data_IF_746738467736
#
_entry.id   IF_746738467736
#
_cell.length_a   1.000
_cell.length_b   1.000
_cell.length_c   1.000
_cell.angle_alpha   90.00
_cell.angle_beta   90.00
_cell.angle_gamma   90.00
#
_symmetry.space_group_name_H-M   'P 1'
#
loop_
_entity.id
_entity.type
_entity.pdbx_description
1 polymer ?
#
# COMPACT_ATOMS: atom_id res chain seq x y z
N UNK A 1 12.45 -14.50 15.01
CA UNK A 1 13.86 -14.59 14.72
C UNK A 1 14.52 -15.63 15.06
N UNK A 2 14.90 -15.47 16.46
CA UNK A 2 15.63 -16.09 17.28
C UNK A 2 14.72 -16.97 18.51
N UNK A 3 14.71 -18.18 18.71
CA UNK A 3 13.51 -18.81 19.51
C UNK A 3 14.15 -18.35 20.88
N UNK A 4 13.52 -17.92 21.64
CA UNK A 4 13.85 -17.85 23.28
C UNK A 4 13.88 -19.03 24.23
N UNK A 5 14.80 -19.25 24.71
CA UNK A 5 15.08 -20.46 25.82
C UNK A 5 14.11 -20.75 26.65
N UNK A 6 14.45 -22.14 26.90
CA UNK A 6 13.18 -22.82 27.94
C UNK A 6 13.29 -22.30 29.24
N UNK A 7 12.80 -21.63 29.86
CA UNK A 7 13.47 -21.46 31.48
C UNK A 7 13.20 -22.62 32.56
N UNK A 8 14.00 -23.00 33.36
CA UNK A 8 14.08 -24.25 33.88
C UNK A 8 12.73 -24.36 35.09
N UNK A 9 12.41 -25.38 35.76
CA UNK A 9 11.77 -25.32 36.48
C UNK A 9 11.53 -24.37 38.06
N UNK A 10 12.94 -23.59 37.90
CA UNK A 10 12.17 -22.57 39.21
C UNK A 10 12.86 -20.89 38.24
N UNK A 11 11.61 -20.94 37.31
CA UNK A 11 12.52 -19.88 35.87
C UNK A 11 13.58 -19.22 35.84
N UNK A 12 14.72 -19.50 35.83
CA UNK A 12 15.83 -19.30 35.87
C UNK A 12 16.17 -20.07 34.08
N UNK A 13 16.80 -19.12 33.64
CA UNK A 13 17.15 -19.23 31.84
C UNK A 13 18.67 -19.62 31.82
N UNK A 14 19.07 -19.14 32.95
CA UNK A 14 20.97 -19.24 32.76
C UNK A 14 21.41 -20.50 33.41
N UNK A 15 20.50 -21.35 33.78
CA UNK A 15 20.79 -23.05 34.09
C UNK A 15 21.43 -23.49 33.11
N UNK A 16 22.66 -23.89 33.01
CA UNK A 16 23.12 -24.87 31.89
C UNK A 16 22.83 -26.37 32.05
N UNK A 17 21.88 -26.95 32.68
CA UNK A 17 21.32 -28.37 32.87
C UNK A 17 20.49 -27.90 31.53
N UNK A 18 19.66 -27.02 31.23
CA UNK A 18 18.01 -26.91 30.54
C UNK A 18 19.00 -26.43 29.30
N UNK A 19 19.61 -25.77 29.23
CA UNK A 19 20.19 -25.01 27.88
C UNK A 19 20.64 -26.07 26.89
N UNK A 20 19.62 -26.87 25.97
CA UNK A 20 20.06 -28.10 25.63
C UNK A 20 19.49 -27.19 24.01
N UNK A 21 20.33 -27.41 23.49
CA UNK A 21 20.61 -27.44 21.83
C UNK A 21 20.06 -28.33 21.34
N UNK A 22 18.52 -28.30 20.71
CA UNK A 22 18.17 -29.03 20.12
C UNK A 22 18.21 -28.91 18.68
N UNK A 23 18.06 -29.95 17.69
CA UNK A 23 18.25 -30.06 16.39
C UNK A 23 17.37 -29.19 15.74
N UNK A 24 16.17 -28.97 15.80
CA UNK A 24 15.46 -27.78 15.89
C UNK A 24 15.80 -26.61 16.22
N UNK A 25 16.14 -26.10 17.20
CA UNK A 25 16.91 -24.97 17.76
C UNK A 25 17.95 -24.45 16.92
N UNK A 26 18.80 -25.49 16.24
CA UNK A 26 19.91 -25.47 15.51
C UNK A 26 19.56 -24.84 14.15
N UNK A 27 18.75 -25.64 13.98
CA UNK A 27 18.21 -25.51 12.34
C UNK A 27 17.11 -24.03 12.42
N UNK A 28 16.60 -23.84 13.31
CA UNK A 28 15.92 -22.08 13.25
C UNK A 28 17.09 -21.42 13.67
N UNK A 29 18.49 -21.16 14.05
CA UNK A 29 19.25 -20.62 14.37
C UNK A 29 20.15 -20.05 12.88
N UNK A 30 20.43 -21.78 12.08
CA UNK A 30 20.34 -21.55 10.83
C UNK A 30 20.00 -20.88 9.78
N UNK A 31 18.37 -20.81 9.55
CA UNK A 31 17.53 -19.93 8.88
C UNK A 31 17.76 -18.76 9.33
N UNK A 32 17.30 -18.40 10.52
CA UNK A 32 18.11 -16.68 11.24
C UNK A 32 18.99 -16.19 10.60
N UNK A 33 19.83 -16.97 10.49
CA UNK A 33 21.41 -16.82 9.90
C UNK A 33 21.66 -16.39 8.92
N UNK A 34 20.97 -17.26 7.69
CA UNK A 34 20.47 -17.06 6.63
C UNK A 34 19.72 -15.26 5.68
N UNK A 35 18.38 -15.35 6.39
CA UNK A 35 17.92 -14.75 6.40
C UNK A 35 19.23 -13.13 6.77
N UNK A 36 19.23 -12.96 7.95
CA UNK A 36 19.50 -12.31 8.54
C UNK A 36 21.16 -11.64 7.27
N UNK A 37 22.02 -12.46 6.75
CA UNK A 37 23.19 -13.00 5.70
C UNK A 37 22.36 -12.03 4.40
N UNK A 38 21.24 -12.52 3.30
CA UNK A 38 20.40 -12.47 2.63
C UNK A 38 20.49 -10.56 2.73
N UNK A 39 19.55 -10.22 3.93
CA UNK A 39 19.61 -8.69 3.76
C UNK A 39 20.69 -7.79 4.06
N UNK A 40 21.60 -8.28 4.63
CA UNK A 40 22.98 -7.63 4.79
C UNK A 40 24.00 -7.57 3.52
N UNK A 41 23.23 -8.48 2.55
CA UNK A 41 24.25 -8.33 1.41
C UNK A 41 23.45 -7.96 0.04
N UNK A 42 21.98 -7.67 0.82
CA UNK A 42 20.73 -7.06 -0.15
C UNK A 42 20.65 -8.32 -1.72
N UNK A 43 20.68 -9.23 -1.37
CA UNK A 43 19.48 -10.11 -1.60
C UNK A 43 18.56 -9.70 -2.12
N UNK A 44 18.12 -9.35 -3.41
CA UNK A 44 17.10 -9.26 -3.38
C UNK A 44 16.05 -10.28 -3.73
N UNK A 45 14.76 -10.32 -3.28
CA UNK A 45 13.77 -11.40 -3.21
C UNK A 45 13.53 -11.82 -4.86
N UNK A 46 13.87 -12.90 -5.36
CA UNK A 46 14.09 -13.42 -6.58
C UNK A 46 12.02 -13.63 -6.94
N UNK A 47 11.76 -12.54 -6.86
CA UNK A 47 10.39 -12.26 -7.80
C UNK A 47 9.50 -11.12 -7.30
N UNK A 48 8.56 -10.61 -7.85
CA UNK A 48 7.54 -9.47 -7.84
C UNK A 48 7.21 -9.21 -6.22
N UNK A 49 7.62 -8.51 -5.87
CA UNK A 49 6.94 -7.98 -4.25
C UNK A 49 5.68 -7.03 -4.21
N UNK A 50 5.18 -6.94 -3.49
CA UNK A 50 4.06 -6.07 -3.28
C UNK A 50 3.65 -5.43 -2.44
N UNK A 51 4.01 -4.01 -1.95
CA UNK A 51 4.05 -2.86 -1.01
C UNK A 51 2.97 -2.13 -1.06
N UNK A 52 2.26 -2.08 0.04
CA UNK A 52 0.80 -1.74 0.14
C UNK A 52 0.98 -0.05 1.13
N UNK A 53 0.60 0.81 0.83
CA UNK A 53 0.80 2.08 1.33
C UNK A 53 -0.80 2.38 1.89
N UNK A 54 -1.36 2.60 2.99
CA UNK A 54 -2.44 3.14 3.13
C UNK A 54 -2.61 4.76 3.79
N UNK A 55 -3.47 5.49 2.78
CA UNK A 55 -3.00 6.69 3.21
C UNK A 55 -4.27 7.14 4.55
N UNK A 56 -3.86 8.06 5.81
CA UNK A 56 -4.83 7.76 7.15
C UNK A 56 -6.15 8.24 6.58
N UNK A 57 -7.38 7.30 7.25
CA UNK A 57 -8.53 8.31 6.74
C UNK A 57 -8.63 9.32 7.66
N UNK A 58 -8.13 9.70 8.49
CA UNK A 58 -8.18 11.51 9.16
C UNK A 58 -7.32 12.14 8.34
N UNK A 59 -6.59 12.38 7.50
CA UNK A 59 -6.03 13.08 6.37
C UNK A 59 -6.78 13.80 5.87
N UNK A 60 -7.67 14.98 5.77
CA UNK A 60 -8.20 15.96 5.39
C UNK A 60 -7.46 15.86 3.58
N UNK A 61 -8.79 15.48 2.78
CA UNK A 61 -8.25 15.75 1.63
C UNK A 61 -8.91 16.91 0.63
N UNK A 62 -8.94 18.28 0.98
CA UNK A 62 -9.44 19.56 0.77
C UNK A 62 -8.53 20.63 0.67
N UNK A 63 -7.91 20.10 1.61
CA UNK A 63 -6.21 20.77 1.54
C UNK A 63 -5.04 20.20 1.24
N UNK A 64 -3.90 20.95 0.70
CA UNK A 64 -2.88 20.43 0.73
C UNK A 64 -1.93 19.92 2.06
N UNK A 65 -1.95 18.41 1.56
CA UNK A 65 -1.24 17.57 3.12
C UNK A 65 0.02 17.65 3.11
N UNK A 66 0.83 17.92 2.48
CA UNK A 66 2.37 17.67 2.45
C UNK A 66 3.40 19.05 1.99
N UNK A 67 4.40 19.22 2.37
CA UNK A 67 4.89 20.25 1.20
C UNK A 67 5.72 19.33 0.15
N UNK A 68 5.40 17.89 -0.23
CA UNK A 68 6.02 17.29 -1.08
C UNK A 68 5.07 17.36 -2.19
N UNK A 69 4.19 17.80 -2.00
CA UNK A 69 2.80 17.64 -2.95
C UNK A 69 2.65 18.94 -3.44
N UNK A 70 2.51 19.35 -5.38
CA UNK A 70 2.46 20.47 -5.79
C UNK A 70 2.02 21.78 -5.19
N UNK A 71 2.05 22.90 -5.40
CA UNK A 71 1.29 24.07 -5.11
C UNK A 71 -0.55 23.94 -5.99
N UNK A 72 -1.25 23.81 -4.81
CA UNK A 72 -2.76 24.06 -5.63
C UNK A 72 -3.11 22.89 -4.93
N UNK A 73 -2.77 21.64 -5.07
CA UNK A 73 -3.40 20.46 -4.84
C UNK A 73 -4.34 20.34 -3.39
N UNK A 74 -5.33 19.45 -4.13
CA UNK A 74 -6.25 19.74 -2.94
C UNK A 74 -6.93 17.66 -2.83
N UNK A 75 -5.66 17.55 -1.37
CA UNK A 75 -5.34 16.34 -0.70
C UNK A 75 -4.40 15.63 -1.29
N UNK A 76 -4.55 14.24 -1.64
CA UNK A 76 -3.26 13.55 -1.78
C UNK A 76 -2.50 13.00 -1.15
N UNK A 77 -1.76 12.43 -1.00
CA UNK A 77 -0.51 11.39 -0.19
C UNK A 77 0.83 11.75 -0.76
N UNK A 78 1.81 11.86 -0.45
CA UNK A 78 3.46 11.80 -0.50
C UNK A 78 4.06 10.95 0.06
N UNK A 79 4.61 9.50 -0.80
CA UNK A 79 4.93 8.58 -0.03
C UNK A 79 6.16 8.27 -0.53
N UNK A 80 6.90 8.16 0.69
CA UNK A 80 8.44 7.58 0.26
C UNK A 80 9.13 6.17 0.01
N UNK A 81 9.26 5.70 -1.01
CA UNK A 81 9.66 4.45 -1.08
C UNK A 81 11.06 4.42 -1.86
N UNK A 82 11.76 3.13 -1.31
CA UNK A 82 12.56 2.35 -1.27
C UNK A 82 13.18 1.57 -2.67
N UNK A 83 13.00 1.73 -3.77
CA UNK A 83 12.92 0.79 -4.92
C UNK A 83 14.29 0.27 -4.87
N UNK A 84 14.39 -1.51 -4.54
CA UNK A 84 15.68 -2.19 -4.47
C UNK A 84 16.42 -2.44 -5.21
N UNK A 85 15.69 -2.07 -6.45
CA UNK A 85 16.05 -2.58 -8.09
C UNK A 85 15.97 -1.82 -9.11
N UNK A 86 16.66 -1.72 -10.38
CA UNK A 86 16.35 -1.15 -11.50
C UNK A 86 15.10 -2.00 -11.95
N UNK A 87 14.16 -1.75 -12.35
CA UNK A 87 13.30 -2.23 -13.09
C UNK A 87 11.59 -1.72 -13.37
N UNK A 88 10.98 -2.58 -13.79
CA UNK A 88 9.43 -1.96 -14.36
C UNK A 88 8.78 -2.72 -13.51
N UNK A 89 7.85 -1.33 -12.40
CA UNK A 89 7.29 -1.20 -11.58
C UNK A 89 5.86 -1.03 -11.56
N UNK A 90 5.00 -1.81 -11.59
CA UNK A 90 3.34 -1.42 -11.07
C UNK A 90 2.75 -0.55 -10.09
N UNK A 91 2.17 0.59 -10.31
CA UNK A 91 2.18 1.25 -9.36
C UNK A 91 0.44 1.50 -9.24
N UNK A 92 -0.41 0.86 -7.98
CA UNK A 92 -2.04 1.06 -8.47
C UNK A 92 -2.61 1.62 -7.66
N UNK A 93 -3.18 2.55 -7.49
CA UNK A 93 -4.27 3.66 -6.95
C UNK A 93 -5.50 2.76 -6.60
N UNK A 94 -5.89 2.61 -5.59
CA UNK A 94 -6.87 2.37 -5.09
C UNK A 94 -7.75 2.90 -3.88
N UNK A 95 -9.16 3.89 -4.59
CA UNK A 95 -10.18 4.61 -3.85
C UNK A 95 -10.53 3.47 -2.55
N UNK A 96 -10.82 5.18 -1.76
CA UNK A 96 -10.98 4.74 -0.55
C UNK A 96 -12.47 4.39 -0.62
N UNK A 97 -13.05 3.11 0.09
CA UNK A 97 -14.64 3.13 0.27
C UNK A 97 -15.22 2.87 1.48
N UNK A 98 -16.10 3.19 1.53
CA UNK A 98 -16.90 3.56 2.88
C UNK A 98 -17.31 1.78 3.91
N UNK A 99 -18.16 1.86 4.65
CA UNK A 99 -18.47 0.40 5.52
C UNK A 99 -19.15 -0.53 4.56
N UNK A 100 -19.71 -0.02 3.16
CA UNK A 100 -20.42 -1.25 2.87
C UNK A 100 -20.08 -1.00 1.17
N UNK A 101 -18.46 -0.82 0.88
CA UNK A 101 -17.50 -1.12 0.09
C UNK A 101 -18.06 0.21 -1.35
N UNK A 102 -18.59 1.00 -0.98
CA UNK A 102 -18.71 2.38 -2.38
C UNK A 102 -17.74 3.19 -2.16
N UNK A 103 -17.09 3.91 -3.14
CA UNK A 103 -16.27 4.54 -3.18
C UNK A 103 -17.24 5.84 -2.48
N UNK A 104 -16.43 6.94 -2.16
CA UNK A 104 -17.19 8.51 -1.74
C UNK A 104 -17.08 9.33 -2.78
N UNK A 105 -17.52 10.30 -2.65
CA UNK A 105 -17.72 11.60 -3.94
C UNK A 105 -17.46 11.65 -5.22
N UNK A 106 -17.88 10.67 -5.61
CA UNK A 106 -18.58 10.43 -7.11
C UNK A 106 -19.74 11.03 -7.92
N UNK A 107 -20.19 11.74 -7.00
CA UNK A 107 -21.45 12.76 -7.47
C UNK A 107 -21.00 14.09 -8.23
N UNK A 108 -19.22 14.10 -7.96
CA UNK A 108 -18.43 15.15 -8.97
C UNK A 108 -17.52 14.75 -9.01
N UNK A 109 -17.33 15.46 -10.36
CA UNK A 109 -15.99 15.07 -11.46
C UNK A 109 -14.97 15.64 -10.42
N UNK A 110 -13.75 14.26 -10.88
CA UNK A 110 -12.46 14.59 -9.92
C UNK A 110 -11.25 14.27 -11.02
N UNK A 111 -10.32 14.63 -10.59
CA UNK A 111 -8.66 14.38 -11.40
C UNK A 111 -7.89 14.21 -10.46
N UNK A 112 -6.93 12.91 -10.43
CA UNK A 112 -6.17 12.39 -9.69
C UNK A 112 -4.47 12.74 -10.55
N UNK A 113 -3.92 13.18 -10.36
CA UNK A 113 -2.07 13.63 -11.02
C UNK A 113 -1.34 12.16 -9.96
N UNK A 114 -0.51 11.79 -10.71
CA UNK A 114 0.21 10.95 -10.31
C UNK A 114 2.08 11.50 -10.58
N UNK A 115 2.72 11.72 -9.51
CA UNK A 115 4.32 11.85 -10.05
C UNK A 115 4.99 11.38 -9.44
N UNK A 116 6.01 11.70 -9.75
CA UNK A 116 7.62 10.53 -8.82
C UNK A 116 8.65 11.91 -8.82
N UNK A 117 8.76 11.69 -7.75
CA UNK A 117 9.99 12.71 -7.60
C UNK A 117 9.80 14.16 -7.84
N UNK A 118 8.73 14.86 -8.34
CA UNK A 118 7.82 15.75 -8.93
C UNK A 118 8.15 15.83 -9.99
N UNK A 119 8.19 15.19 -10.69
CA UNK A 119 7.63 15.00 -12.38
C UNK A 119 6.07 14.40 -12.57
N UNK A 120 5.46 14.71 -13.51
CA UNK A 120 4.56 14.38 -13.82
C UNK A 120 4.15 13.33 -14.41
N UNK A 121 3.64 12.01 -14.17
CA UNK A 121 3.51 10.72 -15.06
C UNK A 121 2.07 10.66 -15.51
N UNK A 122 1.28 11.13 -14.50
CA UNK A 122 -0.28 10.38 -15.21
C UNK A 122 -1.85 11.50 -14.85
N UNK A 123 -2.58 11.51 -15.50
CA UNK A 123 -3.98 12.18 -14.45
C UNK A 123 -4.96 10.89 -14.86
N UNK A 124 -5.72 10.87 -13.42
CA UNK A 124 -6.96 10.27 -13.74
C UNK A 124 -7.78 11.13 -13.71
N UNK A 125 -9.26 11.13 -14.44
CA UNK A 125 -10.32 11.49 -13.92
C UNK A 125 -11.37 10.22 -13.52
N UNK A 126 -11.85 10.86 -12.96
CA UNK A 126 -13.03 9.81 -12.25
C UNK A 126 -14.46 10.83 -11.61
N UNK A 127 -15.55 10.09 -11.29
CA UNK A 127 -16.80 10.76 -10.97
C UNK A 127 -17.45 11.31 -11.71
N UNK A 128 -18.26 11.99 -11.39
CA UNK A 128 -19.32 12.52 -12.48
C UNK A 128 -20.12 11.64 -13.21
N UNK A 129 -20.04 11.88 -14.34
CA UNK A 129 -20.34 10.86 -15.40
C UNK A 129 -19.26 10.25 -16.13
N UNK A 130 -18.24 9.71 -15.82
CA UNK A 130 -17.13 9.10 -15.62
C UNK A 130 -17.14 7.79 -15.28
N UNK A 131 -17.03 6.64 -16.32
CA UNK A 131 -17.12 6.07 -17.05
C UNK A 131 -18.59 6.02 -18.31
N UNK A 132 -19.13 7.09 -18.17
CA UNK A 132 -20.69 6.65 -19.01
C UNK A 132 -21.47 6.24 -18.01
N UNK A 133 -21.39 6.33 -16.98
CA UNK A 133 -22.76 5.84 -15.71
C UNK A 133 -22.79 7.01 -15.21
N UNK A 134 -24.45 7.95 -15.28
CA UNK A 134 -24.60 8.75 -14.92
C UNK A 134 -24.55 8.59 -13.11
N UNK A 135 -23.79 9.54 -12.38
CA UNK A 135 -23.98 9.73 -11.21
C UNK A 135 -25.70 9.89 -10.67
N UNK A 136 -25.96 8.85 -9.00
CA UNK A 136 -27.24 9.46 -9.27
C UNK A 136 -27.35 11.12 -8.42
N UNK A 137 -28.74 11.53 -8.24
CA UNK A 137 -28.78 12.77 -8.45
C UNK A 137 -28.96 13.29 -6.67
N UNK A 138 -28.96 12.14 -5.64
CA UNK A 138 -28.37 12.10 -4.34
C UNK A 138 -27.77 10.81 -3.71
N UNK A 139 -25.97 11.54 -3.36
CA UNK A 139 -25.40 10.21 -3.25
C UNK A 139 -25.44 10.97 -1.82
N UNK A 140 -25.94 10.28 -0.66
CA UNK A 140 -25.80 10.55 0.81
C UNK A 140 -25.25 9.26 1.04
N UNK A 141 -24.58 8.72 0.35
CA UNK A 141 -23.91 7.22 1.02
C UNK A 141 -25.39 6.38 1.29
N UNK A 142 -26.33 6.34 1.08
CA UNK A 142 -27.39 5.09 0.75
C UNK A 142 -27.80 5.25 -0.93
N UNK A 143 -27.52 4.01 -1.06
CA UNK A 143 -27.16 4.09 -2.55
C UNK A 143 -29.09 3.57 -3.31
N UNK A 144 -29.40 4.80 -4.23
CA UNK A 144 -30.40 4.55 -4.83
C UNK A 144 -30.07 5.27 -6.30
N UNK A 145 -28.67 4.26 -6.50
CA UNK A 145 -28.69 4.00 -8.31
C UNK A 145 -29.36 2.99 -8.28
N UNK A 146 -29.43 2.51 -9.71
CA UNK A 146 -29.28 1.47 -10.50
C UNK A 146 -28.17 0.49 -10.47
N UNK A 147 -28.86 -1.08 -10.68
CA UNK A 147 -28.39 -2.03 -10.06
C UNK A 147 -26.85 -2.38 -10.61
N UNK A 148 -26.86 -1.29 -11.48
CA UNK A 148 -25.18 -1.29 -12.61
C UNK A 148 -24.47 -0.30 -12.11
N UNK A 149 -24.87 1.02 -11.21
CA UNK A 149 -24.22 1.92 -10.18
C UNK A 149 -23.58 1.45 -9.44
N UNK A 150 -24.24 0.56 -8.94
CA UNK A 150 -23.65 -0.40 -7.46
C UNK A 150 -23.01 -1.35 -7.62
N UNK A 151 -22.91 -1.92 -9.00
CA UNK A 151 -21.73 -2.76 -9.56
C UNK A 151 -20.64 -1.95 -9.55
N UNK A 152 -20.85 -0.72 -10.62
CA UNK A 152 -19.51 -0.32 -10.85
C UNK A 152 -18.74 0.86 -9.53
N UNK A 153 -19.96 0.80 -8.44
CA UNK A 153 -18.95 1.25 -7.40
C UNK A 153 -18.41 0.34 -6.49
N UNK A 154 -19.11 -0.58 -6.83
CA UNK A 154 -18.27 -1.96 -5.47
C UNK A 154 -17.22 -2.29 -6.37
N UNK A 155 -16.81 -2.86 -7.91
CA UNK A 155 -15.91 -3.68 -8.09
C UNK A 155 -14.82 -2.54 -9.65
N UNK A 156 -15.43 -1.33 -9.96
CA UNK A 156 -15.07 -0.80 -11.44
C UNK A 156 -14.81 0.35 -10.79
N UNK A 157 -14.89 1.09 -9.44
CA UNK A 157 -14.77 2.49 -9.89
C UNK A 157 -13.27 3.08 -9.64
N UNK A 158 -12.27 2.13 -9.45
CA UNK A 158 -10.95 2.48 -9.39
C UNK A 158 -10.22 1.51 -10.01
N UNK A 159 -11.16 0.91 -11.32
CA UNK A 159 -10.49 0.01 -12.44
C UNK A 159 -9.15 1.09 -13.66
N UNK A 160 -8.33 0.14 -13.65
CA UNK A 160 -7.47 1.31 -14.73
C UNK A 160 -6.97 2.68 -13.88
N UNK A 161 -6.74 2.64 -12.30
CA UNK A 161 -6.12 3.29 -11.71
C UNK A 161 -4.60 2.94 -11.49
N UNK A 162 -3.99 2.43 -12.93
CA UNK A 162 -2.64 1.67 -12.73
C UNK A 162 -1.77 1.93 -13.66
N UNK A 163 -0.50 2.49 -13.73
CA UNK A 163 0.45 3.17 -14.33
C UNK A 163 2.06 1.97 -14.11
N UNK A 164 1.95 1.42 -15.51
CA UNK A 164 3.71 0.46 -15.15
C UNK A 164 4.99 1.68 -16.33
N UNK A 165 5.72 1.97 -15.21
CA UNK A 165 6.62 2.34 -16.00
C UNK A 165 8.22 1.82 -15.25
N UNK A 166 9.49 2.47 -15.71
CA UNK A 166 10.50 1.83 -15.53
C UNK A 166 11.16 2.75 -14.48
N UNK A 167 11.53 2.26 -13.04
CA UNK A 167 11.95 3.14 -12.11
C UNK A 167 13.48 2.58 -11.62
N UNK A 168 14.83 3.07 -11.67
CA UNK A 168 15.46 3.11 -11.14
C UNK A 168 15.49 2.73 -9.41
N UNK A 169 16.42 1.90 -9.42
CA UNK A 169 16.75 2.02 -7.51
C UNK A 169 17.48 3.37 -6.95
N UNK A 170 16.95 3.24 -5.35
CA UNK A 170 16.93 3.91 -4.84
C UNK A 170 15.59 4.58 -4.00
N UNK A 171 15.48 5.45 -3.46
CA UNK A 171 14.42 6.40 -2.27
C UNK A 171 13.76 7.19 -3.28
N UNK A 172 12.78 7.25 -3.51
CA UNK A 172 11.82 8.12 -4.49
C UNK A 172 10.53 8.71 -3.60
N UNK A 173 9.93 9.91 -4.32
CA UNK A 173 9.17 10.42 -3.93
C UNK A 173 7.49 10.71 -4.33
#
# INVERSE_FOLDING_TARGET
LIPADAPDQYGFDNNAEVLALSPLSVERYVNAAHKVAELAVGVSPRGASIETYDVPLNLIQGDRSSEDLPFGSRGGAAIEHLFPVDGEYRITVKLQTNYVDFVRGFDEAHEMELSLDGEYLQTYAFGGDAPGIPAPYSYAGNIRGSDDWEEFMMAFADEGFELVLPIKAGPRV
#
